data_IF_157471197300
#
_entry.id   IF_157471197300
#
_cell.length_a   1.000
_cell.length_b   1.000
_cell.length_c   1.000
_cell.angle_alpha   90.00
_cell.angle_beta   90.00
_cell.angle_gamma   90.00
#
_symmetry.space_group_name_H-M   'P 1'
#
loop_
_entity.id
_entity.type
_entity.pdbx_description
1 polymer ?
#
# COMPACT_ATOMS: atom_id res chain seq x y z
N UNK A 1 -59.65 -62.32 -21.99
CA UNK A 1 -59.59 -60.65 -21.81
C UNK A 1 -58.45 -60.56 -21.03
N UNK A 2 -57.29 -60.42 -21.66
CA UNK A 2 -56.16 -59.99 -20.52
C UNK A 2 -55.94 -58.66 -20.62
N UNK A 3 -55.42 -57.55 -20.01
CA UNK A 3 -55.60 -56.29 -20.16
C UNK A 3 -53.89 -56.11 -19.46
N UNK A 4 -52.88 -55.57 -20.30
CA UNK A 4 -51.91 -55.23 -19.80
C UNK A 4 -51.87 -53.90 -19.70
N UNK A 5 -51.51 -53.57 -18.41
CA UNK A 5 -51.13 -52.62 -17.98
C UNK A 5 -50.12 -52.20 -18.16
N UNK A 6 -50.17 -50.80 -19.37
CA UNK A 6 -48.35 -50.47 -19.13
C UNK A 6 -48.05 -49.43 -18.11
N UNK A 7 -46.85 -49.71 -17.40
CA UNK A 7 -46.51 -49.34 -16.53
C UNK A 7 -45.27 -47.93 -17.02
N UNK A 8 -45.60 -46.84 -17.75
CA UNK A 8 -44.43 -45.75 -18.03
C UNK A 8 -43.37 -45.38 -16.58
N UNK A 9 -42.58 -45.88 -16.45
CA UNK A 9 -41.74 -45.07 -15.90
C UNK A 9 -41.04 -43.95 -16.51
N UNK A 10 -41.61 -42.35 -15.64
CA UNK A 10 -40.94 -41.28 -16.40
C UNK A 10 -39.92 -41.22 -15.28
N UNK A 11 -38.44 -41.80 -16.18
CA UNK A 11 -37.41 -41.22 -15.51
C UNK A 11 -36.85 -39.72 -15.95
N UNK A 12 -37.69 -38.98 -14.41
CA UNK A 12 -36.84 -37.72 -14.58
C UNK A 12 -35.56 -37.57 -14.06
N UNK A 13 -34.87 -36.98 -15.03
CA UNK A 13 -33.40 -36.94 -15.32
C UNK A 13 -33.06 -35.56 -14.50
N UNK A 14 -33.22 -35.42 -13.72
CA UNK A 14 -32.64 -34.09 -12.64
C UNK A 14 -31.50 -33.61 -13.18
N UNK A 15 -31.00 -32.72 -14.43
CA UNK A 15 -29.97 -31.80 -15.05
C UNK A 15 -30.23 -31.03 -13.52
N UNK A 16 -28.89 -31.33 -12.78
CA UNK A 16 -28.54 -30.73 -11.85
C UNK A 16 -27.78 -29.77 -12.57
N UNK A 17 -27.50 -28.49 -12.99
CA UNK A 17 -27.11 -27.33 -13.80
C UNK A 17 -26.28 -27.33 -12.52
N UNK A 18 -24.76 -27.91 -12.18
CA UNK A 18 -23.69 -27.30 -11.88
C UNK A 18 -23.07 -26.04 -12.58
N UNK A 19 -23.36 -25.52 -11.62
CA UNK A 19 -22.96 -23.85 -12.18
C UNK A 19 -21.69 -24.02 -11.51
N UNK A 20 -20.92 -24.91 -12.99
CA UNK A 20 -19.51 -23.82 -12.24
C UNK A 20 -19.72 -22.21 -12.34
N UNK A 21 -19.94 -21.29 -11.20
CA UNK A 21 -19.48 -20.12 -11.19
C UNK A 21 -17.94 -20.39 -11.03
N UNK A 22 -17.33 -20.23 -12.71
CA UNK A 22 -16.11 -19.65 -12.07
C UNK A 22 -15.74 -18.80 -10.86
N UNK A 23 -15.25 -19.18 -9.69
CA UNK A 23 -14.84 -18.20 -8.81
C UNK A 23 -14.05 -17.58 -8.89
N UNK A 24 -14.48 -16.66 -9.22
CA UNK A 24 -13.84 -15.57 -9.60
C UNK A 24 -12.60 -15.45 -8.09
N UNK A 25 -11.12 -15.60 -7.96
CA UNK A 25 -10.44 -15.04 -7.36
C UNK A 25 -10.44 -13.72 -7.10
N UNK A 26 -10.69 -13.66 -5.52
CA UNK A 26 -10.70 -12.03 -5.01
C UNK A 26 -8.71 -11.45 -5.56
N UNK A 27 -8.82 -10.33 -6.02
CA UNK A 27 -7.36 -10.20 -6.30
C UNK A 27 -6.59 -10.10 -4.75
N UNK A 28 -5.41 -9.69 -5.11
CA UNK A 28 -4.48 -9.57 -3.79
C UNK A 28 -4.52 -8.00 -3.75
N UNK A 29 -4.14 -7.20 -2.76
CA UNK A 29 -3.99 -5.93 -2.64
C UNK A 29 -2.94 -5.42 -2.01
N UNK A 30 -2.38 -4.78 -2.62
CA UNK A 30 -0.65 -4.06 -2.15
C UNK A 30 -1.31 -2.74 -2.26
N UNK A 31 -0.92 -1.74 -1.18
CA UNK A 31 -1.01 -0.39 -1.15
C UNK A 31 0.06 -0.06 -0.34
N UNK A 32 1.41 1.09 -1.16
CA UNK A 32 2.56 1.53 -0.86
C UNK A 32 2.14 3.02 -0.19
N UNK A 33 2.57 3.36 0.45
CA UNK A 33 2.06 4.56 1.58
C UNK A 33 4.04 5.34 1.34
N UNK A 34 4.06 6.17 0.72
CA UNK A 34 5.28 7.23 1.02
C UNK A 34 4.58 8.06 2.23
N UNK A 35 5.96 8.68 3.03
CA UNK A 35 5.93 9.51 4.05
C UNK A 35 6.44 11.03 3.69
N UNK A 36 5.44 11.76 3.46
CA UNK A 36 6.12 13.19 3.48
C UNK A 36 6.75 13.38 2.10
N UNK A 37 6.29 12.26 0.95
CA UNK A 37 6.58 12.72 -0.77
C UNK A 37 5.85 13.25 -1.57
N UNK A 38 6.12 14.50 -2.10
CA UNK A 38 5.11 14.87 -2.82
C UNK A 38 5.25 14.28 -4.40
N UNK A 39 4.09 14.44 -5.04
CA UNK A 39 3.54 13.85 -6.61
C UNK A 39 4.63 14.11 -7.58
N UNK A 40 5.19 15.48 -7.37
CA UNK A 40 6.72 16.32 -8.23
C UNK A 40 8.19 15.89 -7.97
N UNK A 41 7.86 15.03 -6.43
CA UNK A 41 9.09 14.39 -6.45
C UNK A 41 9.45 12.40 -6.75
N UNK A 42 8.93 12.80 -7.91
CA UNK A 42 9.18 10.57 -8.84
C UNK A 42 9.08 10.97 -9.90
N UNK A 43 9.69 10.23 -10.81
CA UNK A 43 10.29 10.29 -11.70
C UNK A 43 9.19 10.28 -12.92
N UNK A 44 7.95 9.40 -12.52
CA UNK A 44 6.68 9.13 -13.37
C UNK A 44 5.91 10.58 -12.92
N UNK A 45 6.25 11.38 -12.84
CA UNK A 45 5.28 13.03 -12.88
C UNK A 45 6.12 13.48 -13.06
N UNK A 46 7.66 13.50 -13.90
CA UNK A 46 8.49 14.15 -14.42
C UNK A 46 9.68 15.16 -13.37
N UNK A 47 10.19 14.32 -12.78
CA UNK A 47 11.35 14.51 -12.02
C UNK A 47 12.35 14.11 -12.27
N UNK A 48 13.54 14.55 -13.09
CA UNK A 48 14.48 14.06 -13.50
C UNK A 48 15.66 14.24 -12.88
N UNK A 49 15.43 14.30 -11.66
CA UNK A 49 16.62 14.32 -10.61
C UNK A 49 16.72 13.44 -9.80
N UNK A 50 15.34 12.82 -8.82
CA UNK A 50 15.08 12.01 -8.17
C UNK A 50 15.57 10.27 -8.91
N UNK A 51 15.59 9.60 -8.63
CA UNK A 51 15.71 8.05 -8.94
C UNK A 51 14.74 7.15 -7.89
N UNK A 52 13.45 6.77 -9.14
CA UNK A 52 12.31 5.88 -8.99
C UNK A 52 12.06 5.10 -9.93
N UNK A 53 13.06 4.43 -10.27
CA UNK A 53 12.56 3.28 -11.66
C UNK A 53 11.81 2.43 -11.27
N UNK A 54 11.40 1.89 -10.21
CA UNK A 54 10.76 1.19 -10.06
C UNK A 54 9.12 1.27 -10.01
N UNK A 55 8.68 2.55 -9.03
CA UNK A 55 7.75 2.99 -9.52
C UNK A 55 7.13 3.71 -10.63
N UNK A 56 8.36 4.17 -11.43
CA UNK A 56 8.22 4.63 -12.77
C UNK A 56 7.63 3.35 -13.67
N UNK A 57 8.20 2.51 -13.32
CA UNK A 57 7.71 0.56 -14.22
C UNK A 57 6.35 0.50 -13.58
N UNK A 58 6.08 0.45 -12.58
CA UNK A 58 4.57 0.20 -12.20
C UNK A 58 3.85 1.65 -12.92
N UNK A 59 4.45 2.80 -12.84
CA UNK A 59 3.56 3.89 -13.41
C UNK A 59 3.16 3.65 -15.22
N UNK A 60 4.39 2.94 -15.80
CA UNK A 60 4.45 2.86 -17.31
C UNK A 60 3.22 1.41 -17.50
N UNK A 61 2.85 0.52 -16.78
CA UNK A 61 2.43 -0.67 -17.03
C UNK A 61 1.21 -0.65 -16.12
N UNK A 62 0.77 0.58 -15.27
CA UNK A 62 -0.58 0.69 -14.92
C UNK A 62 -1.23 1.68 -15.12
N UNK A 63 -2.07 2.38 -13.76
CA UNK A 63 -2.50 3.92 -14.57
C UNK A 63 -1.79 5.04 -13.58
N UNK A 64 -1.56 6.15 -13.88
CA UNK A 64 -1.57 7.18 -13.44
C UNK A 64 -2.51 8.36 -13.04
N UNK A 65 -2.63 8.61 -11.60
CA UNK A 65 -3.69 9.94 -11.35
C UNK A 65 -2.92 11.22 -11.45
N UNK A 66 -3.27 11.65 -12.45
CA UNK A 66 -2.45 13.44 -12.48
C UNK A 66 -2.86 14.13 -11.66
N UNK A 67 -4.61 14.10 -11.38
CA UNK A 67 -5.04 15.16 -10.04
C UNK A 67 -6.00 13.86 -9.04
N UNK A 68 -4.62 13.38 -8.65
CA UNK A 68 -4.92 12.83 -7.08
C UNK A 68 -4.49 13.71 -5.65
N UNK A 69 -5.83 14.14 -4.70
CA UNK A 69 -5.01 14.72 -3.64
C UNK A 69 -5.32 14.32 -2.32
N UNK A 70 -4.63 14.55 -1.42
CA UNK A 70 -4.50 13.90 0.06
C UNK A 70 -6.03 15.07 0.38
N UNK A 71 -6.69 14.00 1.81
CA UNK A 71 -7.71 15.01 2.22
C UNK A 71 -7.00 15.85 3.34
N UNK A 72 -5.89 15.70 3.18
CA UNK A 72 -4.89 16.35 4.36
C UNK A 72 -3.61 16.31 4.45
N UNK A 73 -2.77 17.33 4.63
CA UNK A 73 -1.27 17.15 4.45
C UNK A 73 -0.92 16.62 5.94
N UNK A 74 -1.29 15.65 6.56
CA UNK A 74 -0.84 15.59 7.82
C UNK A 74 -0.89 14.25 8.33
N UNK A 75 0.27 13.23 8.36
CA UNK A 75 0.67 12.02 8.49
C UNK A 75 -0.67 11.32 9.09
N UNK A 76 -1.42 11.20 10.49
CA UNK A 76 -2.47 10.44 11.48
C UNK A 76 -3.57 10.89 10.12
N UNK A 77 -4.18 12.01 10.27
CA UNK A 77 -5.17 12.09 9.90
C UNK A 77 -5.44 11.87 8.45
N UNK A 78 -4.24 11.98 7.32
CA UNK A 78 -4.62 11.46 6.19
C UNK A 78 -4.57 9.99 6.10
N UNK A 79 -3.51 9.30 6.56
CA UNK A 79 -3.88 7.80 6.86
C UNK A 79 -5.25 7.17 7.86
N UNK A 80 -5.79 7.78 8.48
CA UNK A 80 -7.26 7.74 8.90
C UNK A 80 -8.39 7.69 7.53
N UNK A 81 -8.41 8.55 7.03
CA UNK A 81 -8.63 9.56 5.96
C UNK A 81 -8.62 8.36 4.90
N UNK A 82 -7.73 7.59 4.51
CA UNK A 82 -7.36 6.85 3.52
C UNK A 82 -8.06 5.35 3.51
N UNK A 83 -7.74 5.02 4.70
CA UNK A 83 -8.30 3.68 5.66
C UNK A 83 -9.37 3.45 5.83
N UNK A 84 -10.33 4.09 6.36
CA UNK A 84 -11.66 4.98 6.44
C UNK A 84 -12.62 5.16 5.48
N UNK A 85 -12.01 5.64 4.28
CA UNK A 85 -12.60 6.06 3.30
C UNK A 85 -13.67 7.45 3.56
N UNK A 86 -13.02 8.22 4.72
CA UNK A 86 -13.83 9.52 5.44
C UNK A 86 -13.06 10.33 5.47
N UNK A 87 -13.47 12.05 5.18
CA UNK A 87 -13.00 13.03 5.39
C UNK A 87 -12.28 12.90 7.39
N UNK A 88 -11.16 14.08 7.13
CA UNK A 88 -10.59 13.69 8.51
C UNK A 88 -11.19 14.53 9.84
N UNK A 89 -12.26 15.69 9.55
CA UNK A 89 -13.38 16.13 10.05
C UNK A 89 -14.28 15.25 11.01
N UNK A 90 -14.42 14.02 9.97
CA UNK A 90 -15.60 12.47 10.28
C UNK A 90 -14.58 11.25 10.40
N UNK A 91 -13.86 11.54 10.86
CA UNK A 91 -13.23 10.70 11.38
C UNK A 91 -13.11 10.59 13.10
N UNK A 92 -13.48 12.13 13.96
CA UNK A 92 -13.33 12.25 15.04
C UNK A 92 -11.92 12.89 15.16
N UNK A 93 -11.18 12.35 13.91
CA UNK A 93 -9.68 12.66 14.51
C UNK A 93 -8.87 13.45 13.36
N UNK A 94 -9.20 15.08 13.09
CA UNK A 94 -8.63 16.05 12.28
C UNK A 94 -7.23 16.43 12.10
N UNK A 95 -6.92 15.58 13.33
CA UNK A 95 -5.53 16.73 14.32
C UNK A 95 -4.65 15.63 14.01
N UNK A 96 -3.25 16.02 14.17
CA UNK A 96 -2.49 14.92 14.19
C UNK A 96 -2.23 14.55 15.20
N UNK A 97 -1.82 13.54 15.04
CA UNK A 97 -1.56 12.41 16.35
C UNK A 97 -3.05 12.36 17.47
N UNK A 98 -4.21 12.51 16.83
CA UNK A 98 -5.90 12.70 17.75
C UNK A 98 -5.75 10.93 16.96
N UNK A 99 -7.08 10.30 17.84
CA UNK A 99 -7.06 8.67 17.57
C UNK A 99 -8.90 8.82 17.01
N UNK A 100 -9.38 8.65 16.09
CA UNK A 100 -10.22 8.06 16.25
C UNK A 100 -11.57 7.03 16.96
N UNK A 101 -12.32 7.32 16.74
CA UNK A 101 -13.40 6.03 17.76
C UNK A 101 -13.19 4.58 17.90
N UNK A 102 -12.89 4.18 19.08
CA UNK A 102 -12.59 2.52 18.71
C UNK A 102 -13.11 1.51 17.56
N UNK A 103 -14.61 2.15 17.99
CA UNK A 103 -15.53 1.79 17.20
C UNK A 103 -15.83 1.79 15.52
N UNK A 104 -14.72 2.60 15.13
CA UNK A 104 -14.72 3.32 13.42
C UNK A 104 -13.77 2.29 12.96
N UNK A 105 -14.74 1.71 11.54
CA UNK A 105 -14.32 0.54 10.27
C UNK A 105 -13.71 0.98 9.86
N UNK A 106 -12.77 0.45 9.78
CA UNK A 106 -11.59 0.19 8.23
C UNK A 106 -11.32 -0.49 7.17
N UNK A 107 -11.01 -0.10 6.22
CA UNK A 107 -10.96 -1.11 5.17
C UNK A 107 -10.23 -2.34 5.47
N UNK A 108 -9.52 -2.31 6.09
CA UNK A 108 -8.90 -4.12 6.25
C UNK A 108 -9.85 -4.82 7.71
N UNK A 109 -10.26 -4.49 7.92
CA UNK A 109 -11.38 -4.80 8.51
C UNK A 109 -12.43 -5.48 7.45
N UNK A 110 -12.92 -4.69 6.69
CA UNK A 110 -14.14 -5.28 6.00
C UNK A 110 -13.69 -6.13 4.98
N UNK A 111 -12.44 -6.17 4.38
CA UNK A 111 -11.77 -7.17 3.96
C UNK A 111 -11.52 -8.67 4.14
N UNK A 112 -10.57 -8.14 6.04
CA UNK A 112 -10.79 -9.56 6.49
C UNK A 112 -11.80 -10.53 6.62
N UNK A 113 -13.41 -9.83 6.97
CA UNK A 113 -14.65 -10.10 7.35
C UNK A 113 -15.04 -10.69 5.66
N UNK A 114 -14.03 -10.57 4.97
CA UNK A 114 -14.77 -11.05 3.27
C UNK A 114 -13.70 -12.13 2.82
N UNK A 115 -12.88 -12.86 4.04
CA UNK A 115 -11.71 -13.44 3.76
C UNK A 115 -10.46 -13.25 3.30
N UNK A 116 -10.41 -12.05 3.52
CA UNK A 116 -8.47 -11.63 3.14
C UNK A 116 -7.50 -11.83 4.12
N UNK A 117 -6.48 -12.12 3.71
CA UNK A 117 -5.33 -12.00 5.29
C UNK A 117 -4.67 -10.74 4.98
N UNK A 118 -4.48 -9.93 6.13
CA UNK A 118 -4.86 -8.40 6.00
C UNK A 118 -3.43 -8.58 7.01
N UNK A 119 -2.22 -7.58 5.93
CA UNK A 119 -0.92 -7.37 7.21
C UNK A 119 -0.45 -5.68 6.75
N UNK A 120 -0.38 -5.09 7.98
CA UNK A 120 0.33 -4.21 8.18
C UNK A 120 1.98 -4.08 8.20
N UNK A 121 2.84 -3.37 7.67
CA UNK A 121 4.34 -3.28 8.17
C UNK A 121 4.80 -2.02 7.69
N UNK A 122 5.75 -1.32 8.40
CA UNK A 122 6.31 -0.11 8.33
C UNK A 122 5.27 0.88 9.22
N UNK A 123 5.42 2.20 8.82
CA UNK A 123 4.56 3.44 9.87
C UNK A 123 2.92 3.15 10.37
N UNK A 124 2.40 2.65 11.00
CA UNK A 124 1.20 2.70 11.00
C UNK A 124 0.46 3.72 11.49
N UNK A 125 0.38 4.58 12.59
CA UNK A 125 0.27 6.12 12.79
C UNK A 125 -1.02 6.11 12.41
N UNK A 126 -2.39 5.50 12.80
CA UNK A 126 -3.60 5.21 12.71
C UNK A 126 -4.53 5.25 13.90
N UNK A 127 -3.90 4.47 14.72
CA UNK A 127 -4.60 4.30 16.56
C UNK A 127 -4.86 2.91 16.45
N UNK A 128 -5.56 2.42 17.51
CA UNK A 128 -6.03 1.10 17.83
C UNK A 128 -6.78 0.59 16.96
N UNK A 129 -8.13 1.69 16.86
CA UNK A 129 -8.85 1.25 16.07
C UNK A 129 -8.94 0.16 14.94
N UNK A 130 -7.94 0.98 14.05
CA UNK A 130 -7.47 -0.04 12.90
C UNK A 130 -6.90 -1.93 13.23
N UNK A 131 -6.06 -1.75 14.15
CA UNK A 131 -5.44 -2.78 14.79
C UNK A 131 -6.34 -4.47 14.11
N UNK A 132 -7.46 -3.86 14.88
CA UNK A 132 -8.57 -5.52 14.54
C UNK A 132 -8.52 -5.49 13.31
N UNK A 133 -8.56 -4.63 12.71
CA UNK A 133 -8.61 -5.11 10.91
C UNK A 133 -7.77 -6.05 10.59
N UNK A 134 -6.23 -5.69 11.02
CA UNK A 134 -5.55 -6.50 10.51
C UNK A 134 -5.02 -7.68 11.69
N UNK A 135 -4.77 -9.04 10.73
CA UNK A 135 -4.05 -10.08 11.24
C UNK A 135 -2.91 -9.61 11.63
N UNK A 136 -1.78 -9.10 11.15
CA UNK A 136 -0.63 -8.97 11.40
C UNK A 136 -0.61 -7.15 11.58
N UNK A 137 0.21 -6.85 12.65
CA UNK A 137 0.87 -5.54 12.83
C UNK A 137 2.35 -5.72 12.97
N UNK A 138 3.52 -5.17 11.69
CA UNK A 138 4.28 -4.76 12.32
C UNK A 138 4.94 -3.57 11.79
N UNK A 139 4.98 -2.60 13.17
CA UNK A 139 5.25 -1.27 13.30
C UNK A 139 6.72 -0.70 14.02
N UNK A 140 7.29 -1.81 14.27
CA UNK A 140 8.64 -1.51 14.96
C UNK A 140 9.57 -1.29 14.08
N UNK A 141 10.48 -0.48 14.56
CA UNK A 141 11.44 -0.56 13.82
C UNK A 141 12.65 -0.86 13.84
N UNK A 142 12.85 -1.83 14.48
CA UNK A 142 13.83 -3.16 14.89
C UNK A 142 13.60 -4.16 13.83
N UNK A 143 12.18 -4.16 13.52
CA UNK A 143 11.66 -5.06 12.24
C UNK A 143 11.84 -4.42 10.83
N UNK A 144 11.28 -3.22 10.97
CA UNK A 144 11.21 -2.81 9.24
C UNK A 144 12.28 -2.05 9.28
N UNK A 145 13.46 -1.68 9.67
CA UNK A 145 14.48 -1.08 9.42
C UNK A 145 14.16 0.86 9.76
N UNK A 146 15.28 1.45 9.29
CA UNK A 146 14.99 3.19 9.76
C UNK A 146 14.00 3.56 8.81
N UNK A 147 14.09 3.62 7.38
CA UNK A 147 12.94 3.57 6.52
C UNK A 147 11.75 2.85 6.50
N UNK A 148 11.63 1.81 7.30
CA UNK A 148 10.11 1.05 7.44
C UNK A 148 9.72 0.33 6.68
N UNK A 149 10.83 -0.23 5.40
CA UNK A 149 10.27 -1.39 4.35
C UNK A 149 10.95 -2.54 4.51
N UNK A 150 11.71 -2.61 5.24
CA UNK A 150 13.27 -4.07 5.48
C UNK A 150 12.08 -5.18 5.83
N UNK A 151 11.08 -5.39 6.42
CA UNK A 151 10.01 -6.51 6.35
C UNK A 151 9.06 -6.92 5.05
N UNK A 152 9.01 -5.74 4.24
CA UNK A 152 8.02 -5.62 3.42
C UNK A 152 8.40 -7.60 2.50
N UNK A 153 9.60 -7.18 2.17
CA UNK A 153 9.49 -8.58 1.24
C UNK A 153 9.15 -9.67 2.11
N UNK A 154 9.60 -10.02 3.38
CA UNK A 154 9.32 -11.21 3.98
C UNK A 154 8.25 -11.47 4.05
N UNK A 155 7.37 -10.31 4.40
CA UNK A 155 5.65 -10.35 4.51
C UNK A 155 4.85 -10.56 3.08
N UNK A 156 5.72 -10.49 2.21
CA UNK A 156 4.65 -11.29 1.24
C UNK A 156 5.42 -12.54 0.70
N UNK A 157 6.53 -13.01 1.25
CA UNK A 157 7.06 -14.49 1.20
C UNK A 157 5.70 -15.35 2.23
N UNK A 158 5.99 -14.63 3.37
CA UNK A 158 5.10 -15.49 4.43
C UNK A 158 3.18 -15.25 4.45
N UNK A 159 2.90 -14.46 3.28
CA UNK A 159 1.67 -14.87 3.16
C UNK A 159 1.02 -15.65 2.72
N UNK A 160 -0.47 -16.26 3.41
CA UNK A 160 -1.16 -17.48 2.83
C UNK A 160 -1.72 -17.49 1.16
N UNK A 161 -1.32 -18.82 0.43
CA UNK A 161 -1.28 -19.13 -1.00
C UNK A 161 -2.49 -19.13 -1.24
N UNK A 162 -3.78 -19.63 -0.12
CA UNK A 162 -4.78 -20.21 -0.58
C UNK A 162 -5.93 -19.17 -0.38
N UNK A 163 -5.47 -17.88 -0.26
CA UNK A 163 -6.49 -16.93 0.59
C UNK A 163 -6.43 -15.38 -0.08
N UNK A 164 -6.66 -14.56 -0.80
CA UNK A 164 -6.36 -13.27 -0.93
C UNK A 164 -5.67 -12.40 0.03
N UNK A 165 -5.23 -11.80 -0.37
CA UNK A 165 -3.93 -10.95 0.89
C UNK A 165 -4.27 -9.08 0.65
N UNK A 166 -4.56 -8.74 1.68
CA UNK A 166 -4.37 -7.06 1.13
C UNK A 166 -3.13 -6.88 2.35
N UNK A 167 -2.23 -5.78 1.90
CA UNK A 167 -1.26 -5.31 2.45
C UNK A 167 -0.82 -3.93 2.54
N UNK A 168 -0.69 -3.32 4.12
CA UNK A 168 -0.71 -1.99 3.59
C UNK A 168 1.04 -1.57 4.15
N UNK A 169 1.41 -1.47 3.28
CA UNK A 169 3.38 -1.13 3.31
C UNK A 169 3.09 0.66 3.52
N UNK A 170 3.52 0.63 4.36
CA UNK A 170 3.88 2.24 4.64
C UNK A 170 5.15 2.86 5.27
N UNK A 171 6.13 3.66 4.52
CA UNK A 171 7.36 3.69 4.74
C UNK A 171 7.05 5.04 6.03
N UNK A 172 8.17 5.09 6.70
CA UNK A 172 8.72 6.43 7.31
C UNK A 172 9.46 7.57 5.82
N UNK A 173 9.94 6.94 5.10
CA UNK A 173 10.97 7.18 3.97
C UNK A 173 9.75 8.22 2.85
N UNK A 174 9.88 9.51 2.77
CA UNK A 174 11.05 10.36 2.73
C UNK A 174 10.80 11.34 4.28
N UNK A 175 10.41 10.96 5.44
CA UNK A 175 9.89 12.31 6.58
C UNK A 175 11.33 12.44 7.30
N UNK A 176 11.52 13.52 7.63
CA UNK A 176 12.81 14.23 8.29
C UNK A 176 12.81 13.18 9.81
N UNK A 177 14.10 13.50 10.01
CA UNK A 177 15.29 13.73 9.94
C UNK A 177 16.10 12.73 8.74
N UNK A 178 16.02 13.11 7.91
CA UNK A 178 16.92 12.00 7.15
C UNK A 178 18.43 12.03 7.14
N UNK A 179 19.32 10.76 6.92
CA UNK A 179 20.30 10.68 7.22
C UNK A 179 21.34 9.65 6.36
N UNK A 180 22.15 9.42 6.67
CA UNK A 180 23.01 8.26 6.09
C UNK A 180 22.52 6.83 6.15
N UNK A 181 21.92 6.15 4.60
CA UNK A 181 21.60 4.91 4.64
C UNK A 181 22.27 4.26 3.63
N UNK A 182 21.87 2.87 3.01
CA UNK A 182 22.42 2.41 1.65
C UNK A 182 22.45 3.14 0.49
N UNK A 183 21.72 4.28 0.33
CA UNK A 183 21.21 5.14 -0.81
C UNK A 183 22.16 6.26 -0.59
N UNK A 184 22.82 6.91 0.10
CA UNK A 184 23.52 7.67 0.34
C UNK A 184 24.30 7.88 -0.85
N UNK A 185 24.42 9.69 -1.34
CA UNK A 185 25.40 9.43 -2.48
C UNK A 185 24.75 8.91 -3.83
N UNK A 186 23.60 8.89 -3.81
CA UNK A 186 23.39 8.23 -5.00
C UNK A 186 22.33 9.62 -6.00
N UNK A 187 22.40 10.46 -5.44
CA UNK A 187 21.91 11.85 -5.68
C UNK A 187 23.10 13.12 -5.50
N UNK A 188 23.25 13.46 -6.55
CA UNK A 188 25.09 14.72 -6.48
C UNK A 188 24.19 16.21 -6.64
N UNK A 189 24.75 16.89 -5.50
CA UNK A 189 24.49 18.31 -5.08
C UNK A 189 24.30 19.13 -6.29
N UNK A 190 25.29 18.70 -7.23
CA UNK A 190 25.63 20.13 -8.32
C UNK A 190 24.56 19.55 -9.46
N UNK A 191 23.87 18.37 -9.38
CA UNK A 191 23.20 18.20 -10.49
C UNK A 191 21.76 18.60 -9.97
N UNK A 192 20.92 18.21 -9.16
CA UNK A 192 19.76 18.61 -8.51
C UNK A 192 18.72 19.97 -8.85
N UNK A 193 18.32 20.19 -9.38
CA UNK A 193 17.41 21.63 -9.27
C UNK A 193 16.81 21.63 -8.04
N UNK A 194 17.04 22.73 -7.64
CA UNK A 194 16.61 23.41 -5.88
C UNK A 194 15.22 24.18 -6.61
N UNK A 195 13.85 23.57 -6.20
CA UNK A 195 12.26 24.32 -6.10
C UNK A 195 12.60 25.80 -6.09
N UNK A 196 11.73 26.40 -7.00
CA UNK A 196 11.94 28.09 -7.25
C UNK A 196 11.53 28.59 -5.73
N UNK A 197 10.48 28.01 -4.74
CA UNK A 197 10.14 28.12 -3.58
C UNK A 197 11.17 28.12 -2.38
N UNK A 198 12.45 27.56 -2.76
CA UNK A 198 13.39 27.08 -1.95
C UNK A 198 14.98 28.14 -2.27
N UNK A 199 15.35 28.66 -1.48
CA UNK A 199 16.70 29.56 -1.35
C UNK A 199 18.18 28.05 -2.10
N UNK A 200 18.16 28.67 -2.94
CA UNK A 200 19.36 27.74 -3.94
C UNK A 200 20.51 27.70 -2.89
N UNK A 201 21.16 27.10 -2.01
CA UNK A 201 22.80 27.43 -1.19
C UNK A 201 22.78 25.73 -0.69
N UNK A 202 23.93 25.34 -0.76
CA UNK A 202 24.88 24.02 -0.48
C UNK A 202 23.71 23.37 0.83
N UNK A 203 23.42 24.35 1.85
CA UNK A 203 22.39 23.36 2.68
C UNK A 203 20.89 22.79 1.73
N UNK A 204 20.68 23.68 1.49
CA UNK A 204 19.41 23.31 1.03
C UNK A 204 19.73 21.89 -0.41
N UNK A 205 20.65 22.82 -1.37
CA UNK A 205 21.10 21.12 -2.12
C UNK A 205 21.42 20.28 -1.51
N UNK A 206 22.14 19.79 -0.21
CA UNK A 206 22.05 18.70 0.43
C UNK A 206 21.30 17.97 1.12
N UNK A 207 20.16 18.87 1.36
CA UNK A 207 19.08 18.45 2.22
C UNK A 207 18.15 17.79 1.31
N UNK A 208 18.27 18.39 -0.10
CA UNK A 208 17.28 17.76 -1.09
C UNK A 208 17.86 15.96 -1.72
N UNK A 209 19.16 16.12 -1.75
CA UNK A 209 20.23 15.13 -1.77
C UNK A 209 19.88 14.28 -1.00
N UNK A 210 19.65 14.26 0.12
CA UNK A 210 19.66 13.31 1.35
C UNK A 210 17.80 13.09 1.57
N UNK A 211 17.24 13.85 1.08
CA UNK A 211 15.73 13.58 0.39
C UNK A 211 15.32 12.26 -0.72
N UNK A 212 16.12 12.80 -1.49
CA UNK A 212 16.12 12.03 -2.84
C UNK A 212 16.63 10.57 -2.33
N UNK A 213 17.52 10.38 -1.80
CA UNK A 213 18.39 9.53 -1.97
C UNK A 213 17.59 8.35 -1.05
N UNK A 214 16.83 9.01 0.10
CA UNK A 214 15.50 8.19 0.98
C UNK A 214 14.24 8.08 0.34
N UNK A 215 14.03 8.66 -1.20
CA UNK A 215 12.60 8.11 -1.93
C UNK A 215 13.33 7.09 -2.90
N UNK A 216 14.73 6.78 -3.08
CA UNK A 216 15.27 5.53 -4.10
C UNK A 216 15.46 4.43 -3.04
N UNK A 217 15.78 5.08 -1.84
CA UNK A 217 15.46 3.57 -0.79
C UNK A 217 13.86 3.15 -0.54
N UNK A 218 12.79 4.01 -0.44
CA UNK A 218 11.44 3.81 -0.61
C UNK A 218 11.26 2.80 -2.10
N UNK A 219 11.49 3.46 -3.33
CA UNK A 219 11.31 3.08 -4.59
C UNK A 219 12.35 1.62 -4.25
N UNK A 220 13.04 1.21 -4.16
CA UNK A 220 14.26 -0.02 -3.73
C UNK A 220 13.25 -0.99 -3.45
N UNK A 221 12.60 -1.11 -2.18
CA UNK A 221 11.80 -1.70 -1.39
C UNK A 221 10.50 -2.32 -2.12
N UNK A 222 10.00 -1.06 -2.87
CA UNK A 222 8.82 -1.31 -3.92
C UNK A 222 9.07 -2.23 -5.03
N UNK A 223 10.48 -2.56 -5.34
CA UNK A 223 11.05 -3.38 -6.63
C UNK A 223 11.00 -4.35 -6.16
N UNK A 224 11.25 -4.89 -4.83
CA UNK A 224 11.85 -6.14 -3.95
C UNK A 224 10.19 -6.56 -4.01
N UNK A 225 9.70 -5.99 -3.48
CA UNK A 225 7.87 -6.80 -3.09
C UNK A 225 7.31 -7.19 -4.75
N UNK A 226 7.75 -6.21 -5.50
CA UNK A 226 6.58 -6.62 -6.83
C UNK A 226 7.60 -7.66 -7.73
N UNK A 227 8.81 -7.98 -6.95
CA UNK A 227 9.55 -9.18 -8.06
C UNK A 227 8.70 -10.07 -7.29
N UNK A 228 8.83 -10.06 -5.99
CA UNK A 228 8.46 -10.96 -4.60
C UNK A 228 7.55 -11.88 -4.80
N UNK A 229 6.30 -10.89 -5.29
CA UNK A 229 4.93 -10.97 -5.96
C UNK A 229 4.55 -11.29 -7.22
N UNK A 230 5.54 -11.32 -8.00
CA UNK A 230 5.78 -12.42 -9.45
C UNK A 230 6.17 -13.70 -9.15
N UNK A 231 6.80 -13.89 -8.16
CA UNK A 231 7.10 -15.33 -8.40
C UNK A 231 6.50 -16.16 -6.85
N UNK A 232 5.54 -15.93 -6.29
CA UNK A 232 4.47 -16.42 -5.76
C UNK A 232 2.94 -16.33 -6.39
#
# INVERSE_FOLDING_TARGET
IISYFFTALLIIQSYSCSSDKNKVTPPNLVVFIADDVSWDDLGCYGNEYVQSPNIDLLASEGIIFKNAYLTTSSCSPSRNSIISGRYPHNTGAAELHTMPPIEMISLPEILKSNGYFTLQAGKFHMGDYAIRGFDEVHDDREVNGKGGEEYWEKAVENAPNDQPFFMWFASYDAHRAWGENQFTGTHNVDQIKVPEYLIDGPETRLDLVNYYDEITRFDHYIGEVVEKLKEK
#
